data_IF_646653713919
#
_entry.id   IF_646653713919
#
_cell.length_a   1.000
_cell.length_b   1.000
_cell.length_c   1.000
_cell.angle_alpha   90.00
_cell.angle_beta   90.00
_cell.angle_gamma   90.00
#
_symmetry.space_group_name_H-M   'P 1'
#
loop_
_entity.id
_entity.type
_entity.pdbx_description
1 polymer ?
#
# COMPACT_ATOMS: atom_id res chain seq x y z
N UNK A 1 38.83 32.04 24.60
CA UNK A 1 37.62 33.01 25.32
C UNK A 1 36.26 32.52 24.93
N UNK A 2 35.60 31.40 26.00
CA UNK A 2 34.10 31.08 25.72
C UNK A 2 33.49 32.51 25.63
N UNK A 3 32.27 32.90 25.22
CA UNK A 3 31.74 33.88 25.17
C UNK A 3 30.26 33.61 24.54
N UNK A 4 29.25 33.89 25.55
CA UNK A 4 27.72 33.21 24.96
C UNK A 4 27.74 33.50 23.60
N UNK A 5 27.97 35.07 22.93
CA UNK A 5 28.12 35.34 21.39
C UNK A 5 28.66 33.87 20.53
N UNK A 6 30.19 33.50 20.85
CA UNK A 6 30.48 32.39 20.04
C UNK A 6 29.45 31.12 20.07
N UNK A 7 28.89 30.70 21.11
CA UNK A 7 28.15 29.48 20.98
C UNK A 7 27.29 29.42 20.19
N UNK A 8 26.43 30.88 20.47
CA UNK A 8 25.09 30.81 19.86
C UNK A 8 25.48 30.69 18.19
N UNK A 9 26.98 31.60 18.04
CA UNK A 9 27.50 31.24 16.39
C UNK A 9 27.43 30.05 15.93
N UNK A 10 28.35 29.02 16.90
CA UNK A 10 27.86 27.77 16.36
C UNK A 10 26.84 27.06 16.16
N UNK A 11 26.23 27.07 16.98
CA UNK A 11 24.56 26.97 17.12
C UNK A 11 23.71 26.90 15.92
N UNK A 12 23.93 28.44 15.44
CA UNK A 12 23.73 28.72 13.48
C UNK A 12 24.09 28.19 13.10
N UNK A 13 25.88 28.12 12.76
CA UNK A 13 26.75 27.23 11.50
C UNK A 13 26.09 25.51 11.48
N UNK A 14 25.67 25.20 13.01
CA UNK A 14 25.50 23.99 12.70
C UNK A 14 24.13 23.27 12.46
N UNK A 15 22.82 24.84 12.54
CA UNK A 15 21.87 24.61 12.24
C UNK A 15 21.74 24.81 10.71
N UNK A 16 22.72 25.90 9.94
CA UNK A 16 22.43 26.53 8.78
C UNK A 16 23.22 25.27 8.33
N UNK A 17 24.52 24.58 8.61
CA UNK A 17 24.71 23.04 7.86
C UNK A 17 23.86 22.14 8.03
N UNK A 18 22.75 22.11 8.90
CA UNK A 18 21.87 20.81 8.99
C UNK A 18 20.70 20.46 8.01
N UNK A 19 20.23 22.26 7.35
CA UNK A 19 19.49 22.79 6.40
C UNK A 19 19.61 22.07 5.07
N UNK A 20 20.89 21.83 4.80
CA UNK A 20 21.43 20.95 3.03
C UNK A 20 21.88 19.77 3.61
N UNK A 21 21.85 18.90 4.43
CA UNK A 21 21.71 17.93 4.31
C UNK A 21 20.88 16.75 4.60
N UNK A 22 20.99 15.52 3.93
CA UNK A 22 19.90 14.65 4.14
C UNK A 22 19.34 14.35 5.66
N UNK A 23 18.18 14.31 6.25
CA UNK A 23 17.98 14.65 7.75
C UNK A 23 16.98 13.61 7.59
N UNK A 24 15.64 13.07 6.98
CA UNK A 24 14.86 12.01 7.49
C UNK A 24 14.73 11.37 5.87
N UNK A 25 14.27 10.38 5.54
CA UNK A 25 14.16 9.90 4.28
C UNK A 25 14.84 10.07 3.11
N UNK A 26 16.00 10.50 3.39
CA UNK A 26 16.55 11.05 2.20
C UNK A 26 16.56 12.64 2.13
N UNK A 27 15.54 13.14 2.21
CA UNK A 27 14.56 14.39 2.80
C UNK A 27 15.43 15.64 3.05
N UNK A 28 16.39 16.52 2.30
CA UNK A 28 17.04 17.50 2.53
C UNK A 28 16.42 18.57 3.87
N UNK A 29 17.26 19.05 5.41
CA UNK A 29 16.28 19.89 5.69
C UNK A 29 15.34 21.05 6.12
N UNK A 30 16.34 21.59 4.90
CA UNK A 30 15.29 22.72 4.21
C UNK A 30 14.30 22.35 3.83
N UNK A 31 13.82 21.62 3.20
CA UNK A 31 12.75 21.14 2.79
C UNK A 31 11.70 20.29 3.23
N UNK A 32 12.03 19.78 4.40
CA UNK A 32 11.12 19.40 5.39
C UNK A 32 10.81 20.74 6.65
N UNK A 33 12.12 21.54 6.90
CA UNK A 33 11.12 22.80 7.32
C UNK A 33 10.47 23.56 6.73
N UNK A 34 10.50 23.92 5.33
CA UNK A 34 9.18 24.85 4.47
C UNK A 34 8.28 24.16 4.46
N UNK A 35 8.49 22.83 3.81
CA UNK A 35 7.27 21.64 3.49
C UNK A 35 6.36 21.78 5.42
N UNK A 36 6.82 21.01 6.32
CA UNK A 36 6.73 20.93 7.46
C UNK A 36 5.87 22.63 8.28
N UNK A 37 6.42 23.53 8.16
CA UNK A 37 5.91 24.84 8.63
C UNK A 37 4.85 25.34 7.67
N UNK A 38 4.87 24.91 6.05
CA UNK A 38 3.48 25.45 5.46
C UNK A 38 2.10 24.24 6.01
N UNK A 39 2.51 23.36 5.65
CA UNK A 39 1.38 22.02 5.81
C UNK A 39 1.60 21.03 6.82
N UNK A 40 1.85 21.95 7.98
CA UNK A 40 2.25 20.63 8.75
C UNK A 40 1.16 20.74 9.81
N UNK A 41 0.14 21.98 9.56
CA UNK A 41 -1.55 21.88 10.12
C UNK A 41 -2.46 21.14 9.56
N UNK A 42 -2.34 20.42 7.96
CA UNK A 42 -3.15 19.53 7.52
C UNK A 42 -2.73 18.77 7.79
N UNK A 43 -1.39 18.27 7.99
CA UNK A 43 -0.89 16.80 8.52
C UNK A 43 -1.28 16.38 9.79
N UNK A 44 -1.30 17.87 10.61
CA UNK A 44 -2.25 17.41 12.29
C UNK A 44 -3.51 16.72 11.86
N UNK A 45 -4.17 17.77 11.17
CA UNK A 45 -5.91 17.46 10.91
C UNK A 45 -5.43 15.57 10.47
N UNK A 46 -5.00 15.33 9.42
CA UNK A 46 -4.49 13.72 9.78
C UNK A 46 -3.64 12.67 10.27
N UNK A 47 -3.90 13.26 11.70
CA UNK A 47 -3.35 12.70 12.74
C UNK A 47 -1.92 12.35 12.93
N UNK A 48 -1.02 13.07 11.90
CA UNK A 48 0.62 12.91 12.06
C UNK A 48 1.17 14.07 13.13
N UNK A 49 1.24 13.73 14.20
CA UNK A 49 1.96 13.87 15.13
C UNK A 49 3.13 14.06 15.25
N UNK A 50 4.24 13.62 14.43
CA UNK A 50 5.71 13.71 13.83
C UNK A 50 5.75 15.38 13.50
N UNK A 51 5.14 15.60 12.79
CA UNK A 51 4.98 16.87 12.99
C UNK A 51 5.52 18.19 13.04
N UNK A 52 5.20 17.85 14.57
CA UNK A 52 5.59 19.08 15.58
C UNK A 52 6.84 19.40 15.82
N UNK A 53 7.34 18.06 15.46
CA UNK A 53 9.02 18.23 15.48
C UNK A 53 9.29 19.46 14.92
N UNK A 54 8.76 20.00 13.73
CA UNK A 54 9.19 21.21 12.84
C UNK A 54 8.81 21.98 13.67
N UNK A 55 7.79 22.66 14.27
CA UNK A 55 7.81 23.65 14.84
C UNK A 55 8.61 24.35 16.10
N UNK A 56 9.79 23.22 17.11
CA UNK A 56 11.01 23.37 17.62
C UNK A 56 12.00 24.19 16.76
N UNK A 57 11.93 24.58 15.37
CA UNK A 57 12.95 25.32 14.73
C UNK A 57 12.36 27.48 15.16
N UNK A 58 10.37 27.40 15.09
CA UNK A 58 10.02 28.41 15.46
C UNK A 58 10.79 28.74 17.07
N UNK A 59 10.59 27.96 18.07
CA UNK A 59 10.87 28.46 19.36
C UNK A 59 12.71 28.39 19.54
N UNK A 60 13.05 27.67 18.78
CA UNK A 60 14.58 27.60 18.80
C UNK A 60 15.08 29.02 17.83
N UNK A 61 14.76 29.84 17.03
CA UNK A 61 14.77 31.02 16.22
C UNK A 61 14.20 31.96 17.22
N UNK A 62 13.57 32.51 18.13
CA UNK A 62 13.01 32.79 19.01
C UNK A 62 13.91 32.99 20.16
N UNK A 63 14.36 31.62 20.68
CA UNK A 63 15.14 31.55 21.71
C UNK A 63 16.81 32.28 21.19
N UNK A 64 17.32 32.67 19.74
CA UNK A 64 18.48 33.11 19.07
C UNK A 64 18.09 34.46 19.14
N UNK A 65 17.03 35.14 18.59
CA UNK A 65 16.99 36.33 18.71
C UNK A 65 16.83 37.23 20.47
N UNK A 66 16.43 36.48 20.91
CA UNK A 66 16.15 36.92 22.33
C UNK A 66 17.44 36.76 23.57
N UNK A 67 17.93 35.64 23.24
CA UNK A 67 19.80 35.72 23.94
C UNK A 67 20.32 36.83 23.35
N UNK A 68 20.32 37.23 21.84
CA UNK A 68 21.64 38.29 21.57
C UNK A 68 20.67 39.74 21.69
N UNK A 69 19.88 39.35 22.32
CA UNK A 69 18.87 41.01 23.26
C UNK A 69 19.37 40.80 24.55
N UNK A 70 20.13 40.37 25.27
CA UNK A 70 20.27 40.02 26.17
C UNK A 70 19.29 39.30 27.46
N UNK A 71 18.54 39.02 26.93
CA UNK A 71 17.61 38.29 27.30
C UNK A 71 17.39 36.30 28.20
N UNK A 72 16.86 36.47 28.50
CA UNK A 72 17.36 34.51 29.24
C UNK A 72 15.50 33.92 28.40
N UNK A 73 15.51 33.23 27.44
CA UNK A 73 14.35 32.72 27.03
C UNK A 73 14.30 31.43 27.37
N UNK A 74 13.76 30.83 28.62
CA UNK A 74 13.83 29.56 29.31
C UNK A 74 12.63 28.92 28.57
N UNK A 75 11.51 29.28 28.73
CA UNK A 75 10.27 28.72 28.34
C UNK A 75 10.40 27.99 26.73
N UNK A 76 10.67 29.10 25.86
CA UNK A 76 11.11 28.76 24.40
C UNK A 76 11.71 27.28 24.15
N UNK A 77 13.38 27.76 25.01
CA UNK A 77 14.01 26.80 25.06
C UNK A 77 13.92 25.27 25.15
N UNK A 78 13.18 25.14 26.64
CA UNK A 78 12.87 24.24 26.33
C UNK A 78 11.24 23.72 25.63
N UNK A 79 10.43 24.38 25.06
CA UNK A 79 9.44 23.91 24.05
C UNK A 79 10.25 23.91 22.49
N UNK A 80 11.62 24.42 22.90
CA UNK A 80 12.20 23.76 21.48
C UNK A 80 12.42 22.37 21.52
N UNK A 81 13.35 22.04 22.61
CA UNK A 81 13.75 20.31 23.17
C UNK A 81 11.81 19.70 23.32
N UNK A 82 10.98 20.15 23.28
CA UNK A 82 9.85 19.14 23.68
C UNK A 82 9.25 18.93 22.23
N UNK A 83 9.29 20.10 21.58
CA UNK A 83 8.94 19.85 19.79
C UNK A 83 9.35 19.11 19.05
N UNK A 84 11.22 19.04 19.16
CA UNK A 84 11.60 17.73 18.83
C UNK A 84 11.79 16.72 19.18
N UNK A 85 11.32 16.19 20.49
CA UNK A 85 11.28 14.95 20.37
C UNK A 85 9.76 14.15 19.87
N UNK A 86 9.25 15.04 19.27
CA UNK A 86 8.05 14.85 18.54
C UNK A 86 8.86 13.47 17.20
N UNK A 87 10.03 13.74 16.56
CA UNK A 87 11.17 12.90 16.15
C UNK A 87 10.60 11.73 16.30
N UNK A 88 10.79 11.41 17.42
CA UNK A 88 10.60 9.60 17.76
C UNK A 88 9.25 8.98 17.15
N UNK A 89 8.63 10.02 16.49
CA UNK A 89 6.97 9.16 16.46
C UNK A 89 7.17 9.21 14.81
N UNK A 90 8.19 9.59 14.04
CA UNK A 90 8.49 9.62 12.73
C UNK A 90 8.14 7.83 12.10
N UNK A 91 8.56 6.78 13.44
CA UNK A 91 8.45 5.43 12.46
C UNK A 91 6.87 4.72 13.11
N UNK A 92 5.82 5.57 13.47
CA UNK A 92 4.43 5.62 13.03
C UNK A 92 3.79 5.57 11.91
N UNK A 93 4.95 7.02 10.97
CA UNK A 93 4.59 7.20 10.05
C UNK A 93 4.48 6.32 8.89
N UNK A 94 3.01 6.13 7.99
CA UNK A 94 2.93 5.26 6.95
C UNK A 94 4.40 4.94 5.95
N UNK A 95 4.80 5.57 5.40
CA UNK A 95 5.49 5.59 4.54
C UNK A 95 6.82 5.18 5.05
N UNK A 96 7.87 4.15 4.22
CA UNK A 96 9.19 3.51 4.81
C UNK A 96 10.23 4.64 5.07
N UNK A 97 10.39 5.39 4.12
CA UNK A 97 11.01 6.90 3.59
C UNK A 97 11.13 7.35 5.01
N UNK A 98 10.04 7.47 5.81
CA UNK A 98 10.23 8.67 7.24
C UNK A 98 10.84 7.98 8.38
N UNK A 99 11.30 6.35 8.09
CA UNK A 99 12.62 5.68 9.14
C UNK A 99 13.95 5.83 9.26
N UNK A 100 13.88 6.88 8.14
CA UNK A 100 15.98 6.59 8.14
C UNK A 100 16.09 7.97 8.31
N UNK A 101 17.04 7.95 9.14
CA UNK A 101 17.69 9.78 10.05
C UNK A 101 18.52 9.77 9.20
N UNK A 102 18.93 10.93 8.62
CA UNK A 102 20.28 11.49 8.11
C UNK A 102 21.37 12.35 9.01
N UNK A 103 22.40 12.89 8.82
CA UNK A 103 23.48 13.76 8.78
C UNK A 103 22.51 15.34 9.70
N UNK A 104 21.83 15.11 8.71
CA UNK A 104 20.91 16.55 9.16
C UNK A 104 20.26 16.69 10.27
N UNK A 105 19.40 15.66 10.75
CA UNK A 105 18.55 15.64 11.78
C UNK A 105 19.66 15.53 13.03
N UNK A 106 20.90 14.72 12.83
CA UNK A 106 21.80 14.83 14.12
C UNK A 106 22.43 16.36 14.57
N UNK A 107 23.06 16.71 13.60
CA UNK A 107 23.55 18.48 13.86
C UNK A 107 22.33 19.13 14.01
N UNK A 108 21.10 19.06 13.68
CA UNK A 108 19.59 19.59 14.10
C UNK A 108 19.59 19.87 15.27
N UNK A 109 19.26 18.76 15.85
CA UNK A 109 19.11 18.17 17.50
C UNK A 109 20.68 18.45 18.39
N UNK A 110 21.82 18.58 17.47
CA UNK A 110 22.88 18.90 18.20
C UNK A 110 22.68 20.59 18.16
N UNK A 111 22.46 21.14 17.48
CA UNK A 111 22.35 22.88 17.42
C UNK A 111 21.18 23.24 18.51
N UNK A 112 20.31 22.28 18.51
CA UNK A 112 19.09 22.63 19.40
C UNK A 112 19.31 22.86 20.69
N UNK A 113 20.31 21.43 21.34
CA UNK A 113 20.65 21.46 22.42
C UNK A 113 21.90 22.54 22.79
N UNK A 114 22.75 22.39 21.56
CA UNK A 114 23.53 24.06 22.60
C UNK A 114 22.99 24.74 22.52
N UNK A 115 21.84 25.11 22.02
CA UNK A 115 21.29 26.61 22.51
C UNK A 115 20.31 26.68 23.86
N UNK A 116 20.09 25.31 23.86
CA UNK A 116 19.57 25.14 25.28
C UNK A 116 20.79 25.51 27.04
N UNK A 117 21.77 24.52 26.26
CA UNK A 117 22.81 24.54 27.38
C UNK A 117 23.32 26.30 27.84
N UNK A 118 23.41 26.84 26.93
CA UNK A 118 23.54 28.16 26.46
C UNK A 118 22.93 29.17 27.30
N UNK A 119 21.51 28.80 27.03
CA UNK A 119 20.33 29.72 28.13
C UNK A 119 20.24 29.58 29.25
N UNK A 120 20.42 27.95 30.17
CA UNK A 120 20.80 27.76 31.37
C UNK A 120 21.57 27.69 31.75
N UNK A 121 23.15 28.11 31.24
CA UNK A 121 23.98 28.62 31.66
C UNK A 121 24.46 29.75 32.49
N UNK A 122 25.21 30.39 33.18
CA UNK A 122 25.91 31.24 33.99
C UNK A 122 26.40 31.87 32.53
N UNK A 123 26.55 33.30 32.35
CA UNK A 123 27.17 34.16 31.49
C UNK A 123 28.39 34.31 31.83
N UNK A 124 28.77 33.41 32.47
CA UNK A 124 30.53 33.59 32.65
C UNK A 124 31.26 32.52 31.70
N UNK A 125 32.58 33.18 31.51
CA UNK A 125 33.42 32.19 30.43
C UNK A 125 33.69 30.47 31.23
N UNK A 126 33.74 30.42 32.26
CA UNK A 126 33.89 29.36 33.41
C UNK A 126 32.50 28.04 33.16
N UNK A 127 31.49 28.21 33.31
CA UNK A 127 30.07 27.72 32.93
C UNK A 127 30.09 27.74 31.81
N UNK A 128 30.29 28.64 30.75
CA UNK A 128 29.70 28.61 29.45
C UNK A 128 30.61 27.26 28.94
N UNK A 129 32.03 27.36 29.30
CA UNK A 129 33.10 26.48 28.91
C UNK A 129 32.62 24.95 29.58
N UNK A 130 32.35 25.22 30.36
CA UNK A 130 31.84 23.93 31.23
C UNK A 130 30.35 22.76 30.26
N UNK A 131 29.36 24.03 30.09
CA UNK A 131 28.12 23.49 29.39
C UNK A 131 28.70 23.04 28.37
N UNK A 132 29.23 23.64 27.43
CA UNK A 132 30.42 23.42 25.79
C UNK A 132 30.74 21.86 26.07
N UNK A 133 31.98 21.91 27.08
CA UNK A 133 32.42 20.68 27.15
C UNK A 133 31.37 19.10 27.21
N UNK A 134 30.30 19.52 28.14
CA UNK A 134 28.86 19.06 28.32
C UNK A 134 28.32 18.34 27.05
N UNK A 135 27.62 19.59 26.48
CA UNK A 135 27.47 19.24 24.69
C UNK A 135 28.19 18.30 24.02
N UNK A 136 29.61 18.78 24.17
CA UNK A 136 30.85 17.97 23.12
C UNK A 136 30.52 16.85 23.08
N UNK A 137 30.65 15.79 24.70
CA UNK A 137 30.87 15.44 25.12
C UNK A 137 29.48 14.37 24.77
N UNK A 138 28.25 14.47 25.16
CA UNK A 138 27.12 14.13 24.93
C UNK A 138 26.92 13.65 23.16
N UNK A 139 26.98 14.86 22.51
CA UNK A 139 26.95 14.49 20.69
C UNK A 139 27.92 13.65 20.81
N UNK A 140 29.01 13.82 21.20
CA UNK A 140 30.23 12.40 20.16
C UNK A 140 29.63 11.18 20.85
N UNK A 141 29.34 11.15 22.08
CA UNK A 141 28.88 9.50 22.58
C UNK A 141 27.74 9.31 22.01
N UNK A 142 26.64 10.09 21.57
CA UNK A 142 25.30 9.44 21.01
C UNK A 142 25.66 9.37 19.22
N UNK A 143 26.56 9.98 18.75
CA UNK A 143 27.04 10.50 16.99
C UNK A 143 27.94 9.06 17.24
N UNK A 144 28.69 8.25 18.00
CA UNK A 144 29.14 7.57 17.85
C UNK A 144 28.19 6.24 18.17
N UNK A 145 27.71 5.96 19.15
CA UNK A 145 26.67 5.00 19.45
C UNK A 145 25.21 4.86 18.32
N UNK A 146 25.22 6.11 17.61
CA UNK A 146 24.12 5.93 16.09
C UNK A 146 25.01 5.45 15.00
N UNK A 147 26.35 6.10 15.07
CA UNK A 147 27.11 5.41 14.24
C UNK A 147 27.21 4.18 13.90
N UNK A 148 27.72 3.88 15.20
CA UNK A 148 28.32 2.29 15.16
C UNK A 148 27.03 1.26 14.99
N UNK A 149 25.93 1.61 15.33
CA UNK A 149 24.37 0.78 15.28
C UNK A 149 24.10 1.03 13.87
N UNK A 150 24.44 2.29 13.15
CA UNK A 150 23.49 2.07 11.97
C UNK A 150 24.90 1.85 10.90
N UNK A 151 26.06 1.26 11.49
CA UNK A 151 27.00 0.54 10.12
C UNK A 151 26.57 -0.85 10.65
N UNK A 152 26.42 -1.37 11.52
CA UNK A 152 26.00 -2.44 12.08
C UNK A 152 24.79 -2.51 11.04
N UNK A 153 23.89 -2.12 11.00
CA UNK A 153 22.39 -2.61 10.26
C UNK A 153 22.72 -2.03 9.21
N UNK A 154 23.50 -1.44 8.51
CA UNK A 154 24.02 -1.49 7.20
C UNK A 154 24.25 -2.61 6.61
N UNK A 155 25.47 -3.35 7.29
CA UNK A 155 25.70 -4.53 6.86
C UNK A 155 25.46 -5.61 7.35
N UNK A 156 24.43 -5.64 8.16
CA UNK A 156 23.02 -6.72 8.42
C UNK A 156 22.00 -7.08 6.87
N UNK A 157 21.94 -5.72 7.05
CA UNK A 157 20.62 -5.55 5.73
C UNK A 157 21.42 -5.87 4.60
N UNK A 158 20.23 -6.42 3.59
CA UNK A 158 20.48 -6.71 2.54
C UNK A 158 20.11 -6.05 1.28
N UNK A 159 20.57 -6.27 0.22
CA UNK A 159 20.65 -5.33 -1.20
C UNK A 159 19.29 -4.70 -1.29
N UNK A 160 17.98 -4.94 -0.96
CA UNK A 160 16.94 -4.13 -0.96
C UNK A 160 16.68 -3.29 -0.25
N UNK A 161 16.78 -3.84 1.27
CA UNK A 161 16.93 -2.92 2.35
C UNK A 161 17.87 -1.67 2.51
N UNK A 162 19.70 -2.18 1.85
CA UNK A 162 19.97 -0.77 1.41
C UNK A 162 19.68 0.20 0.87
N UNK A 163 18.98 -0.51 -0.21
CA UNK A 163 18.53 0.45 -1.22
C UNK A 163 17.07 1.19 -0.56
N UNK A 164 15.96 0.63 -0.24
CA UNK A 164 14.87 1.08 0.67
C UNK A 164 15.15 2.31 1.91
N UNK A 165 16.11 1.66 2.89
CA UNK A 165 16.31 2.30 3.71
C UNK A 165 17.36 3.18 4.54
N UNK A 166 18.01 3.08 3.53
CA UNK A 166 19.53 3.56 3.55
C UNK A 166 19.95 4.48 2.27
N UNK A 167 18.96 5.56 1.96
CA UNK A 167 19.36 6.45 1.17
C UNK A 167 20.62 6.93 1.47
N UNK A 168 21.31 7.91 0.46
CA UNK A 168 22.47 8.93 0.82
C UNK A 168 22.26 9.68 2.03
N UNK A 169 23.15 9.41 2.67
CA UNK A 169 23.21 10.53 4.37
C UNK A 169 22.91 9.93 5.06
N UNK A 170 22.38 8.92 5.27
CA UNK A 170 21.65 8.51 6.14
C UNK A 170 22.18 7.54 7.20
N UNK A 171 22.41 7.75 8.76
CA UNK A 171 23.38 7.57 9.89
C UNK A 171 22.72 6.03 10.55
N UNK A 172 21.15 6.09 10.20
CA UNK A 172 20.82 4.97 11.22
C UNK A 172 19.03 5.09 10.50
N UNK A 173 18.60 3.66 10.34
CA UNK A 173 16.83 3.38 10.02
C UNK A 173 16.28 2.93 11.36
N UNK A 174 15.00 3.29 11.61
CA UNK A 174 14.21 2.72 12.26
C UNK A 174 13.51 1.11 11.84
N UNK A 175 14.42 0.52 11.56
CA UNK A 175 14.39 -0.79 11.10
C UNK A 175 15.73 -1.68 11.63
N UNK A 176 14.69 -3.79 11.72
CA UNK A 176 15.94 -4.29 11.57
C UNK A 176 15.94 -5.07 10.71
N UNK A 177 17.34 -5.51 10.61
CA UNK A 177 17.55 -6.36 9.39
C UNK A 177 17.06 -7.41 9.41
N UNK A 178 16.85 -7.90 8.13
CA UNK A 178 16.44 -9.42 7.86
C UNK A 178 17.22 -10.46 8.48
N UNK A 179 18.90 -9.68 8.12
CA UNK A 179 20.08 -10.61 8.08
C UNK A 179 19.65 -12.26 7.02
N UNK A 180 19.37 -11.77 6.06
CA UNK A 180 18.71 -12.95 4.81
C UNK A 180 19.10 -12.26 4.32
N UNK A 181 20.10 -13.03 2.53
CA UNK A 181 20.24 -12.51 1.70
C UNK A 181 18.87 -12.14 0.81
N UNK A 182 19.14 -11.04 0.18
CA UNK A 182 18.41 -10.80 -1.28
C UNK A 182 18.87 -11.60 -2.59
N UNK A 183 18.00 -12.06 -3.14
CA UNK A 183 18.21 -12.88 -4.02
C UNK A 183 17.07 -12.67 -5.08
N UNK A 184 17.55 -11.45 -5.99
CA UNK A 184 16.38 -11.44 -6.82
C UNK A 184 15.93 -12.12 -7.94
N UNK A 185 14.48 -12.25 -8.14
CA UNK A 185 13.90 -13.17 -8.43
C UNK A 185 14.52 -12.53 -10.34
N UNK A 186 14.19 -13.76 -11.13
CA UNK A 186 14.63 -13.88 -12.28
C UNK A 186 13.61 -12.57 -12.72
N UNK A 187 14.13 -12.13 -14.08
CA UNK A 187 13.54 -10.73 -14.65
C UNK A 187 12.39 -11.29 -16.22
N UNK A 188 12.65 -12.39 -16.10
CA UNK A 188 11.34 -12.95 -17.00
C UNK A 188 11.42 -14.82 -17.07
N UNK A 189 10.70 -15.46 -17.50
CA UNK A 189 10.56 -16.90 -17.80
C UNK A 189 10.79 -16.99 -19.16
N UNK A 190 11.74 -18.18 -19.19
CA UNK A 190 12.23 -18.86 -20.34
C UNK A 190 10.75 -19.23 -21.64
N UNK A 191 9.69 -19.55 -20.97
CA UNK A 191 8.46 -19.98 -21.76
C UNK A 191 7.66 -18.39 -22.45
N UNK A 192 7.74 -18.55 -23.38
CA UNK A 192 6.54 -17.55 -24.18
C UNK A 192 5.23 -17.26 -23.61
N UNK A 193 5.19 -15.86 -23.37
CA UNK A 193 3.55 -15.36 -23.15
C UNK A 193 3.78 -15.77 -21.57
N UNK A 194 4.87 -15.50 -20.40
CA UNK A 194 5.09 -15.73 -19.14
C UNK A 194 4.12 -16.99 -18.79
N UNK A 195 4.82 -18.08 -18.96
CA UNK A 195 4.33 -20.06 -18.97
C UNK A 195 3.57 -19.73 -17.07
N UNK A 196 2.64 -21.15 -17.65
CA UNK A 196 1.98 -20.30 -15.81
C UNK A 196 2.55 -21.38 -15.34
N UNK A 197 2.46 -20.79 -13.58
CA UNK A 197 2.45 -21.39 -12.76
C UNK A 197 1.87 -21.96 -11.80
N UNK A 198 2.13 -23.34 -11.05
CA UNK A 198 0.88 -23.83 -9.70
C UNK A 198 1.69 -23.56 -8.58
N UNK A 199 0.72 -23.09 -7.94
CA UNK A 199 0.42 -22.46 -6.69
C UNK A 199 0.57 -24.26 -5.80
N UNK A 200 1.73 -24.17 -4.98
CA UNK A 200 1.78 -25.61 -4.02
C UNK A 200 1.65 -25.61 -2.58
N UNK A 201 0.60 -24.68 -2.17
CA UNK A 201 0.05 -24.09 -0.68
C UNK A 201 -1.27 -24.33 -0.58
N UNK A 202 -1.98 -24.10 0.38
CA UNK A 202 -3.44 -23.76 0.67
C UNK A 202 -3.78 -22.45 -0.40
N UNK A 203 -4.95 -22.71 -0.48
CA UNK A 203 -5.83 -21.31 -0.94
C UNK A 203 -6.85 -20.81 0.01
N UNK A 204 -6.57 -19.87 0.97
CA UNK A 204 -7.73 -19.29 1.87
C UNK A 204 -8.45 -17.98 1.26
N UNK A 205 -9.39 -17.85 2.02
CA UNK A 205 -10.15 -16.38 1.99
C UNK A 205 -9.97 -15.77 3.38
N UNK A 206 -9.08 -14.52 3.58
CA UNK A 206 -9.06 -13.82 4.41
C UNK A 206 -10.48 -13.11 4.79
N UNK A 207 -10.16 -12.62 6.02
CA UNK A 207 -11.57 -11.81 6.87
C UNK A 207 -12.00 -10.65 6.50
N UNK A 208 -10.85 -10.00 5.12
CA UNK A 208 -11.52 -8.89 4.56
C UNK A 208 -11.95 -9.33 3.04
N UNK A 209 -11.87 -10.72 2.94
CA UNK A 209 -12.28 -11.40 1.81
C UNK A 209 -11.51 -11.28 0.13
N UNK A 210 -10.09 -10.88 0.66
CA UNK A 210 -9.07 -11.41 -0.24
C UNK A 210 -8.89 -12.70 -0.13
N UNK A 211 -8.62 -13.57 -1.50
CA UNK A 211 -7.61 -14.50 -1.47
C UNK A 211 -6.63 -14.37 -1.23
N UNK A 212 -5.86 -15.32 -0.31
CA UNK A 212 -4.82 -15.40 -0.03
C UNK A 212 -4.25 -16.76 0.10
N UNK A 213 -2.87 -16.66 -0.39
CA UNK A 213 -2.07 -18.08 -1.01
C UNK A 213 -1.37 -18.39 0.41
N UNK A 214 -1.72 -19.18 1.14
CA UNK A 214 -0.96 -19.82 2.47
C UNK A 214 -0.03 -20.96 2.16
N UNK A 215 0.75 -20.84 2.99
CA UNK A 215 1.76 -22.29 2.48
C UNK A 215 2.26 -22.51 4.75
N UNK A 216 1.77 -23.54 5.09
CA UNK A 216 2.04 -23.58 6.91
C UNK A 216 1.00 -22.37 7.26
N UNK A 217 2.16 -21.86 8.41
CA UNK A 217 1.74 -20.16 8.67
C UNK A 217 2.22 -18.88 7.76
N UNK A 218 2.66 -19.16 6.80
CA UNK A 218 2.66 -18.20 5.46
C UNK A 218 1.48 -17.77 5.03
N UNK A 219 1.32 -16.44 4.80
CA UNK A 219 0.16 -15.96 4.05
C UNK A 219 0.74 -15.10 3.69
N UNK A 220 0.45 -15.39 2.13
CA UNK A 220 0.91 -14.07 0.87
C UNK A 220 -0.51 -13.35 0.02
N UNK A 221 -0.49 -12.15 0.90
CA UNK A 221 -1.88 -11.81 0.83
C UNK A 221 -2.49 -10.93 -0.88
N UNK A 222 -1.41 -11.36 -1.60
CA UNK A 222 -1.35 -10.87 -3.21
C UNK A 222 -1.03 -12.05 -4.40
N UNK A 223 -2.07 -12.61 -4.69
CA UNK A 223 -1.44 -13.45 -5.56
C UNK A 223 -0.67 -13.45 -6.84
N UNK A 224 -0.26 -13.94 -7.73
CA UNK A 224 0.13 -13.44 -8.95
C UNK A 224 -1.70 -13.39 -9.99
N UNK A 225 -1.19 -12.69 -10.59
CA UNK A 225 -2.80 -12.34 -11.53
C UNK A 225 -3.51 -13.69 -12.51
N UNK A 226 -2.05 -14.09 -12.89
CA UNK A 226 -2.52 -15.84 -13.39
C UNK A 226 -2.02 -17.24 -12.71
N UNK A 227 -2.73 -17.81 -12.32
CA UNK A 227 -1.42 -18.85 -11.68
C UNK A 227 -2.09 -20.11 -11.54
N UNK A 228 -2.10 -21.61 -11.49
CA UNK A 228 -2.62 -22.56 -11.32
C UNK A 228 -2.82 -23.13 -9.45
N UNK A 229 -4.41 -23.65 -9.65
CA UNK A 229 -4.44 -23.84 -8.38
C UNK A 229 -4.90 -25.09 -8.77
N UNK A 230 -5.21 -26.52 -7.88
CA UNK A 230 -5.76 -27.85 -7.82
C UNK A 230 -6.30 -28.13 -8.77
N UNK A 231 -5.89 -27.73 -10.34
CA UNK A 231 -6.35 -28.20 -11.74
C UNK A 231 -7.14 -27.19 -12.85
N UNK A 232 -6.84 -25.90 -11.71
CA UNK A 232 -7.74 -25.00 -12.30
C UNK A 232 -6.95 -23.49 -12.65
N UNK A 233 -7.32 -22.76 -13.92
CA UNK A 233 -6.56 -21.85 -14.48
C UNK A 233 -7.15 -20.60 -13.37
N UNK A 234 -6.29 -19.63 -12.92
CA UNK A 234 -6.92 -18.45 -12.16
C UNK A 234 -6.83 -17.41 -12.87
N UNK A 235 -7.40 -16.47 -12.93
CA UNK A 235 -7.38 -15.46 -13.65
C UNK A 235 -7.38 -14.30 -13.46
N UNK A 236 -7.02 -12.95 -12.73
CA UNK A 236 -7.85 -11.61 -12.54
C UNK A 236 -7.83 -10.72 -13.52
N UNK A 237 -9.02 -10.50 -13.73
CA UNK A 237 -9.89 -8.90 -14.52
C UNK A 237 -9.86 -7.72 -13.90
N UNK A 238 -9.96 -6.73 -14.14
CA UNK A 238 -9.96 -5.16 -13.83
C UNK A 238 -9.17 -5.27 -12.36
N UNK A 239 -7.85 -4.72 -12.50
CA UNK A 239 -6.61 -4.51 -11.60
C UNK A 239 -7.53 -4.18 -10.19
N UNK A 240 -8.45 -3.42 -10.46
CA UNK A 240 -8.52 -2.70 -8.75
C UNK A 240 -9.82 -2.71 -7.97
N UNK A 241 -10.38 -3.85 -8.76
CA UNK A 241 -12.13 -4.50 -8.64
C UNK A 241 -11.94 -6.03 -8.68
N UNK A 242 -10.93 -6.44 -8.92
CA UNK A 242 -10.59 -8.32 -8.99
C UNK A 242 -11.32 -9.20 -9.59
N UNK A 243 -12.31 -9.03 -10.74
CA UNK A 243 -12.94 -9.99 -11.37
C UNK A 243 -11.85 -11.61 -11.36
N UNK A 244 -12.17 -12.82 -10.49
CA UNK A 244 -11.31 -14.10 -11.59
C UNK A 244 -12.71 -14.62 -12.34
N UNK A 245 -11.41 -15.16 -13.75
CA UNK A 245 -11.92 -15.82 -14.22
C UNK A 245 -11.23 -17.57 -13.83
N UNK A 246 -11.99 -18.19 -13.65
CA UNK A 246 -11.60 -19.48 -12.89
C UNK A 246 -12.19 -20.85 -14.47
N UNK A 247 -11.03 -21.30 -15.22
CA UNK A 247 -11.66 -22.51 -15.80
C UNK A 247 -10.65 -23.64 -15.26
N UNK A 248 -11.41 -24.93 -15.94
CA UNK A 248 -10.10 -26.27 -15.72
C UNK A 248 -8.66 -25.33 -16.59
N UNK A 249 -7.79 -26.28 -16.00
CA UNK A 249 -6.60 -25.77 -16.86
C UNK A 249 -6.46 -26.46 -18.21
N UNK A 250 -5.98 -25.93 -19.25
CA UNK A 250 -6.10 -26.45 -20.76
C UNK A 250 -4.73 -27.24 -20.80
N UNK A 251 -3.94 -27.39 -19.90
CA UNK A 251 -2.86 -27.92 -20.01
C UNK A 251 -2.07 -27.85 -18.41
N UNK A 252 -1.27 -28.52 -18.25
CA UNK A 252 0.10 -28.70 -17.05
C UNK A 252 0.52 -27.28 -16.33
N UNK A 253 0.99 -26.88 -15.60
CA UNK A 253 1.91 -25.61 -15.27
C UNK A 253 3.07 -26.13 -15.81
N UNK A 254 3.62 -24.99 -16.18
CA UNK A 254 4.81 -24.83 -17.06
C UNK A 254 5.85 -25.02 -15.79
N UNK A 255 5.54 -24.19 -14.43
CA UNK A 255 6.40 -23.87 -13.29
C UNK A 255 5.41 -24.44 -12.02
N UNK A 256 6.24 -24.17 -11.10
CA UNK A 256 5.58 -24.52 -9.35
C UNK A 256 6.05 -23.49 -8.81
N UNK A 257 5.28 -22.86 -7.91
CA UNK A 257 5.84 -21.93 -7.30
C UNK A 257 5.03 -22.62 -5.56
N UNK A 258 5.97 -21.96 -4.78
CA UNK A 258 5.58 -22.01 -3.15
C UNK A 258 6.12 -21.08 -2.42
N UNK A 259 6.40 -21.90 -1.22
CA UNK A 259 7.07 -22.00 0.37
C UNK A 259 6.92 -23.50 0.66
N UNK A 260 8.57 -23.56 1.63
CA UNK A 260 9.02 -24.51 1.79
C UNK A 260 9.93 -24.39 3.05
N UNK A 261 9.62 -25.26 4.16
CA UNK A 261 10.53 -25.46 5.41
C UNK A 261 11.72 -24.95 4.89
N UNK A 262 12.32 -24.62 5.45
CA UNK A 262 13.97 -24.59 5.48
C UNK A 262 14.73 -26.07 5.80
N UNK A 263 15.61 -26.56 4.94
CA UNK A 263 16.23 -27.64 5.29
C UNK A 263 17.55 -27.26 6.29
N UNK A 264 17.81 -28.10 6.67
CA UNK A 264 19.49 -28.04 7.42
C UNK A 264 20.35 -27.84 7.14
N UNK A 265 20.90 -26.53 7.44
CA UNK A 265 22.50 -25.62 6.70
C UNK A 265 21.77 -24.48 5.56
N UNK A 266 19.95 -24.53 5.28
CA UNK A 266 19.90 -23.68 4.94
C UNK A 266 19.75 -22.17 5.56
N UNK A 267 19.42 -21.04 5.28
CA UNK A 267 19.23 -19.71 5.98
C UNK A 267 17.85 -19.86 5.90
N UNK A 268 17.18 -18.90 6.83
CA UNK A 268 16.02 -18.33 6.87
C UNK A 268 15.29 -19.34 7.74
N UNK A 269 13.74 -19.49 7.85
CA UNK A 269 12.91 -20.30 8.24
C UNK A 269 11.81 -21.13 7.45
N UNK A 270 11.95 -20.42 5.94
CA UNK A 270 10.87 -21.44 4.56
C UNK A 270 12.01 -20.62 3.37
N UNK A 271 11.95 -21.43 2.51
CA UNK A 271 12.44 -20.88 1.33
C UNK A 271 11.11 -20.71 0.12
N UNK A 272 11.33 -19.33 -0.77
CA UNK A 272 10.38 -19.16 -1.30
C UNK A 272 10.53 -20.06 -2.61
N UNK A 273 10.29 -20.07 -3.30
CA UNK A 273 10.94 -20.88 -4.84
C UNK A 273 9.72 -20.86 -6.06
N UNK A 274 11.10 -21.01 -6.88
CA UNK A 274 10.10 -21.27 -8.28
C UNK A 274 10.81 -22.26 -9.34
N UNK A 275 10.24 -23.56 -9.58
CA UNK A 275 10.76 -24.60 -9.73
C UNK A 275 9.63 -24.70 -11.54
N UNK A 276 10.49 -25.51 -12.26
CA UNK A 276 9.88 -25.97 -13.40
C UNK A 276 9.40 -27.64 -12.74
N UNK A 277 8.38 -27.77 -13.82
CA UNK A 277 7.89 -28.77 -14.36
C UNK A 277 8.36 -30.15 -14.13
N UNK A 278 10.00 -30.35 -14.61
CA UNK A 278 10.42 -31.66 -14.58
C UNK A 278 11.34 -31.72 -12.98
N UNK A 279 11.30 -30.16 -12.17
CA UNK A 279 11.73 -30.29 -10.80
C UNK A 279 12.78 -29.05 -10.80
N UNK A 280 13.48 -28.99 -12.02
CA UNK A 280 14.67 -27.74 -12.27
C UNK A 280 14.13 -26.32 -11.34
N UNK A 281 14.93 -26.39 -10.06
CA UNK A 281 14.75 -24.83 -9.52
C UNK A 281 15.53 -24.00 -10.11
N UNK A 282 14.26 -23.30 -10.35
CA UNK A 282 14.79 -22.16 -11.66
C UNK A 282 15.48 -20.32 -10.66
N UNK A 283 14.56 -20.49 -9.25
CA UNK A 283 14.77 -19.54 -8.32
C UNK A 283 14.62 -20.09 -6.98
N UNK A 284 15.38 -19.54 -5.77
CA UNK A 284 15.21 -20.11 -4.77
C UNK A 284 15.55 -18.67 -3.49
N UNK A 285 14.87 -18.39 -2.71
CA UNK A 285 15.40 -17.33 -1.94
C UNK A 285 14.43 -17.77 -0.11
N UNK A 286 15.29 -17.43 0.94
CA UNK A 286 15.37 -17.36 2.15
C UNK A 286 13.96 -16.48 2.33
N UNK A 287 13.77 -16.86 3.55
CA UNK A 287 12.21 -16.38 4.02
C UNK A 287 12.35 -16.46 5.51
N UNK A 288 11.73 -15.01 6.46
CA UNK A 288 11.13 -15.44 7.28
C UNK A 288 9.83 -15.55 7.64
N UNK A 289 9.35 -16.37 8.85
CA UNK A 289 7.85 -16.59 8.86
C UNK A 289 7.71 -14.83 10.09
N UNK A 290 6.79 -13.53 8.95
CA UNK A 290 5.82 -12.84 9.36
C UNK A 290 6.36 -11.59 9.44
N UNK A 291 6.16 -10.92 9.66
CA UNK A 291 6.70 -8.81 9.70
C UNK A 291 7.11 -8.35 8.05
N UNK A 292 6.02 -7.61 8.42
CA UNK A 292 5.45 -6.65 7.08
C UNK A 292 6.91 -6.09 6.81
N UNK A 293 7.18 -5.40 5.72
CA UNK A 293 8.49 -4.21 5.76
C UNK A 293 9.61 -5.38 6.14
N UNK A 294 9.74 -6.53 7.00
CA UNK A 294 11.36 -7.14 7.43
C UNK A 294 11.83 -7.62 6.35
N UNK A 295 11.02 -7.97 5.57
CA UNK A 295 11.78 -8.86 4.85
C UNK A 295 11.63 -8.21 2.98
N UNK A 296 12.90 -9.19 2.48
CA UNK A 296 12.49 -9.04 0.74
C UNK A 296 10.76 -9.03 0.32
N UNK A 297 10.52 -8.09 -0.50
CA UNK A 297 9.19 -7.95 -1.10
C UNK A 297 9.05 -8.54 -2.49
N UNK A 298 9.24 -9.92 -1.91
CA UNK A 298 9.78 -10.77 -3.27
C UNK A 298 7.93 -11.04 -4.18
N UNK A 299 7.27 -10.58 -3.63
CA UNK A 299 5.86 -10.87 -4.02
C UNK A 299 5.21 -9.41 -5.13
N UNK A 300 6.30 -8.35 -5.03
CA UNK A 300 5.85 -7.46 -6.34
C UNK A 300 6.13 -7.72 -7.40
N UNK A 301 8.03 -8.29 -7.33
CA UNK A 301 8.71 -9.03 -8.34
C UNK A 301 8.11 -10.33 -9.02
N UNK A 302 8.01 -11.32 -8.11
CA UNK A 302 7.23 -12.47 -8.61
C UNK A 302 5.94 -12.25 -9.44
N UNK A 303 4.71 -11.21 -8.71
CA UNK A 303 3.78 -10.87 -9.89
C UNK A 303 3.73 -10.63 -10.98
N UNK A 304 4.85 -9.87 -11.28
CA UNK A 304 5.60 -9.36 -12.73
C UNK A 304 5.52 -10.76 -13.93
N UNK A 305 5.81 -11.47 -13.14
CA UNK A 305 6.39 -13.02 -14.01
C UNK A 305 5.44 -13.60 -14.36
N UNK A 306 4.06 -13.72 -13.77
CA UNK A 306 2.86 -13.85 -14.73
C UNK A 306 1.48 -13.26 -14.22
N UNK A 307 1.92 -12.17 -15.22
CA UNK A 307 1.03 -11.12 -15.68
C UNK A 307 -0.12 -11.70 -16.81
N UNK A 308 -1.08 -11.40 -16.87
CA UNK A 308 -2.39 -11.79 -17.27
C UNK A 308 -1.45 -11.38 -18.79
N UNK A 309 -2.10 -11.90 -20.26
CA UNK A 309 -1.42 -11.23 -21.35
C UNK A 309 -1.93 -9.90 -21.91
N UNK A 310 -0.68 -9.53 -22.10
CA UNK A 310 -1.30 -7.79 -22.25
C UNK A 310 -2.65 -7.30 -22.86
N UNK A 311 -2.85 -8.12 -23.54
CA UNK A 311 -4.92 -7.90 -24.63
C UNK A 311 -5.39 -8.55 -24.11
N UNK A 312 -5.77 -8.60 -22.43
CA UNK A 312 -6.78 -8.99 -22.03
C UNK A 312 -7.43 -7.92 -20.98
N UNK A 313 -6.47 -7.41 -20.95
CA UNK A 313 -6.55 -5.77 -20.14
C UNK A 313 -7.57 -5.27 -21.24
N UNK A 314 -9.46 -5.43 -21.42
CA UNK A 314 -10.01 -4.30 -22.12
C UNK A 314 -9.62 -4.34 -23.87
N UNK A 315 -9.57 -4.65 -24.88
CA UNK A 315 -9.52 -4.56 -26.46
C UNK A 315 -10.92 -5.10 -26.85
N UNK A 316 -12.01 -5.54 -26.24
CA UNK A 316 -13.64 -5.75 -26.48
C UNK A 316 -13.96 -4.43 -25.85
N UNK A 317 -13.70 -3.68 -26.65
CA UNK A 317 -14.43 -2.26 -26.65
C UNK A 317 -15.78 -2.97 -26.38
N UNK A 318 -16.25 -2.88 -25.82
CA UNK A 318 -18.11 -3.09 -25.77
C UNK A 318 -18.78 -1.58 -26.01
N UNK A 319 -19.25 -1.86 -27.55
CA UNK A 319 -20.16 -0.94 -28.09
C UNK A 319 -21.62 -1.26 -27.87
N UNK A 320 -22.21 -0.58 -27.09
CA UNK A 320 -23.64 -1.02 -26.97
C UNK A 320 -24.27 -0.29 -28.16
N UNK A 321 -24.43 -1.01 -29.40
CA UNK A 321 -24.63 -0.46 -30.86
C UNK A 321 -25.59 -1.83 -31.41
N UNK A 322 -26.83 -1.93 -31.59
CA UNK A 322 -27.78 -1.17 -30.32
C UNK A 322 -27.90 -1.55 -28.85
N UNK A 323 -28.43 -1.22 -28.14
CA UNK A 323 -28.50 -0.90 -26.28
C UNK A 323 -29.31 -2.67 -26.27
N UNK A 324 -28.69 -2.76 -25.49
CA UNK A 324 -28.69 -3.95 -24.99
C UNK A 324 -29.41 -4.71 -23.80
N UNK A 325 -31.10 -4.97 -24.03
CA UNK A 325 -31.39 -5.33 -22.77
C UNK A 325 -31.50 -6.53 -21.99
N UNK A 326 -31.61 -7.00 -20.90
CA UNK A 326 -31.10 -8.14 -20.19
C UNK A 326 -32.61 -8.61 -19.37
N UNK A 327 -32.95 -9.58 -19.43
CA UNK A 327 -34.19 -9.74 -18.96
C UNK A 327 -34.39 -11.64 -18.37
N UNK A 328 -33.53 -12.23 -19.11
CA UNK A 328 -33.63 -13.53 -19.03
C UNK A 328 -32.48 -13.88 -17.62
N UNK A 329 -33.67 -14.92 -17.11
CA UNK A 329 -32.60 -15.54 -16.45
C UNK A 329 -31.22 -16.46 -17.10
N UNK A 330 -30.16 -16.56 -16.30
CA UNK A 330 -29.01 -17.14 -16.86
C UNK A 330 -29.06 -18.85 -16.44
N UNK A 331 -28.33 -19.87 -17.18
CA UNK A 331 -28.24 -20.89 -17.01
C UNK A 331 -27.07 -21.13 -15.74
N UNK A 332 -27.01 -20.80 -14.58
CA UNK A 332 -26.98 -21.07 -13.66
C UNK A 332 -26.15 -22.87 -13.79
N UNK A 333 -25.34 -23.32 -13.70
CA UNK A 333 -24.58 -24.33 -12.81
C UNK A 333 -24.40 -24.34 -11.71
N UNK A 334 -24.39 -25.82 -11.07
CA UNK A 334 -23.53 -25.76 -9.46
C UNK A 334 -22.26 -25.50 -9.73
N UNK A 335 -21.45 -24.95 -8.79
CA UNK A 335 -19.93 -24.63 -8.43
C UNK A 335 -19.30 -26.24 -8.24
N UNK A 336 -17.97 -26.59 -9.35
CA UNK A 336 -17.39 -27.55 -9.11
C UNK A 336 -16.02 -28.00 -8.57
N UNK A 337 -15.14 -26.69 -8.73
CA UNK A 337 -14.22 -26.17 -8.03
C UNK A 337 -13.93 -26.60 -6.67
N UNK A 338 -12.69 -27.58 -6.59
CA UNK A 338 -12.40 -28.53 -5.01
C UNK A 338 -11.70 -27.38 -4.18
N UNK A 339 -12.11 -26.56 -4.16
CA UNK A 339 -11.12 -24.90 -3.42
C UNK A 339 -12.80 -24.27 -3.15
N UNK A 340 -12.88 -23.18 -1.90
CA UNK A 340 -13.62 -22.61 -1.42
C UNK A 340 -13.33 -21.40 -2.24
N UNK A 341 -14.60 -20.75 -2.76
CA UNK A 341 -14.19 -19.27 -3.51
C UNK A 341 -15.52 -18.25 -2.84
N UNK A 342 -15.91 -17.11 -2.67
CA UNK A 342 -16.87 -16.33 -2.67
C UNK A 342 -17.84 -16.56 -3.54
N UNK A 343 -19.36 -16.69 -3.55
CA UNK A 343 -20.09 -16.36 -3.83
C UNK A 343 -20.05 -16.83 -5.70
N UNK A 344 -19.29 -18.28 -5.85
CA UNK A 344 -19.36 -18.03 -7.30
C UNK A 344 -19.97 -18.71 -8.52
N UNK A 345 -19.58 -17.83 -9.49
CA UNK A 345 -21.13 -18.00 -10.03
C UNK A 345 -20.12 -19.21 -11.14
N UNK A 346 -20.49 -20.03 -11.61
CA UNK A 346 -20.57 -21.12 -12.72
C UNK A 346 -22.16 -21.14 -13.90
N UNK A 347 -21.04 -20.70 -14.76
CA UNK A 347 -21.84 -20.62 -16.35
C UNK A 347 -20.91 -21.20 -17.57
N UNK A 348 -21.71 -21.89 -18.74
CA UNK A 348 -21.15 -22.78 -19.24
C UNK A 348 -19.61 -23.29 -19.06
N UNK A 349 -19.56 -23.84 -17.95
CA UNK A 349 -18.75 -24.41 -17.25
C UNK A 349 -17.00 -23.52 -16.90
N UNK A 350 -17.64 -22.18 -16.92
CA UNK A 350 -16.20 -21.11 -16.25
C UNK A 350 -16.94 -20.86 -15.19
N UNK A 351 -16.35 -20.50 -14.26
CA UNK A 351 -16.52 -19.80 -13.08
C UNK A 351 -16.01 -18.70 -12.61
N UNK A 352 -16.59 -17.95 -12.23
CA UNK A 352 -16.39 -16.16 -11.76
C UNK A 352 -16.60 -15.91 -10.17
N UNK A 353 -15.75 -15.21 -9.72
CA UNK A 353 -15.82 -14.79 -8.18
C UNK A 353 -15.08 -13.33 -8.26
N UNK A 354 -15.93 -12.40 -7.14
CA UNK A 354 -15.26 -11.27 -7.21
C UNK A 354 -13.98 -11.56 -5.67
N UNK A 355 -13.12 -10.81 -5.87
CA UNK A 355 -11.41 -11.29 -4.95
C UNK A 355 -11.58 -10.42 -3.96
N UNK A 356 -12.52 -9.24 -3.88
CA UNK A 356 -12.71 -8.43 -2.84
C UNK A 356 -13.68 -8.14 -1.86
N UNK A 357 -15.09 -9.02 -2.39
CA UNK A 357 -16.30 -8.97 -1.66
C UNK A 357 -16.71 -10.04 -0.71
N UNK A 358 -17.27 -9.41 0.34
CA UNK A 358 -17.88 -9.95 1.78
C UNK A 358 -18.90 -11.08 0.85
N UNK A 359 -18.72 -12.54 2.04
CA UNK A 359 -19.13 -13.95 1.70
C UNK A 359 -20.79 -13.26 2.03
N UNK A 360 -21.43 -12.33 1.96
CA UNK A 360 -22.82 -12.06 2.32
C UNK A 360 -23.23 -11.41 0.80
N UNK A 361 -22.78 -11.40 -0.43
CA UNK A 361 -22.61 -10.68 -1.35
C UNK A 361 -23.28 -11.14 -2.27
N UNK A 362 -24.75 -11.39 -1.94
CA UNK A 362 -25.84 -12.24 -3.09
C UNK A 362 -25.91 -10.81 -4.61
N UNK A 363 -25.73 -12.05 -5.57
CA UNK A 363 -25.91 -10.93 -6.90
C UNK A 363 -27.20 -11.89 -7.71
N UNK A 364 -27.17 -11.06 -8.39
CA UNK A 364 -28.67 -10.59 -9.98
C UNK A 364 -28.09 -11.22 -11.30
N UNK A 365 -28.05 -12.22 -12.08
CA UNK A 365 -27.47 -12.32 -12.89
C UNK A 365 -28.56 -12.93 -14.07
N UNK A 366 -28.18 -11.32 -14.93
CA UNK A 366 -29.27 -11.61 -16.03
C UNK A 366 -28.55 -11.13 -17.62
N UNK A 367 -29.31 -11.97 -18.68
CA UNK A 367 -28.40 -12.39 -19.57
C UNK A 367 -29.28 -12.14 -21.05
N UNK A 368 -28.46 -12.00 -22.17
CA UNK A 368 -29.27 -12.23 -23.77
C UNK A 368 -28.47 -13.14 -24.12
N UNK A 369 -28.38 -13.32 -25.71
CA UNK A 369 -28.22 -13.87 -26.65
C UNK A 369 -26.66 -13.74 -26.25
N UNK A 370 -26.43 -12.87 -26.47
CA UNK A 370 -24.84 -12.19 -26.59
C UNK A 370 -23.99 -11.93 -25.28
N UNK A 371 -24.31 -11.37 -24.29
CA UNK A 371 -24.08 -11.11 -23.08
C UNK A 371 -24.73 -11.61 -21.59
N UNK A 372 -23.85 -11.59 -20.64
CA UNK A 372 -24.12 -12.22 -19.05
C UNK A 372 -24.17 -10.63 -18.57
N UNK A 373 -25.00 -10.28 -17.62
CA UNK A 373 -24.72 -8.91 -16.52
C UNK A 373 -24.84 -9.87 -15.46
N UNK A 374 -23.79 -9.15 -14.82
CA UNK A 374 -23.53 -9.90 -13.24
C UNK A 374 -24.02 -8.72 -12.50
N UNK A 375 -24.60 -8.46 -12.01
CA UNK A 375 -24.81 -6.80 -10.87
C UNK A 375 -24.86 -7.58 -9.76
N UNK A 376 -24.00 -6.54 -8.87
CA UNK A 376 -23.48 -6.96 -7.07
C UNK A 376 -24.80 -6.55 -6.32
N UNK A 377 -25.28 -7.10 -5.45
CA UNK A 377 -25.44 -6.04 -4.60
C UNK A 377 -24.71 -4.54 -3.59
N UNK A 378 -25.55 -3.87 -3.48
CA UNK A 378 -24.80 -2.51 -2.84
C UNK A 378 -24.50 -2.83 -1.84
N UNK A 379 -23.34 -1.99 -1.62
CA UNK A 379 -22.37 -2.38 -0.43
C UNK A 379 -22.27 -0.84 0.53
N UNK A 380 -22.43 -0.87 1.89
CA UNK A 380 -22.78 -0.52 2.42
C UNK A 380 -21.42 -0.03 3.41
N UNK A 381 -20.66 1.23 2.98
CA UNK A 381 -19.56 1.61 3.52
C UNK A 381 -19.84 2.60 4.83
N UNK A 382 -19.98 1.72 6.70
CA UNK A 382 -20.47 3.13 7.29
C UNK A 382 -19.29 3.89 7.89
N UNK A 383 -17.76 3.95 7.05
CA UNK A 383 -16.87 4.81 7.77
C UNK A 383 -16.46 5.90 6.73
N UNK A 384 -17.53 5.86 5.62
CA UNK A 384 -17.65 7.15 4.70
C UNK A 384 -19.28 7.40 4.46
N UNK A 385 -20.06 6.53 4.80
CA UNK A 385 -21.26 6.43 4.72
C UNK A 385 -21.92 6.71 2.95
N UNK A 386 -21.06 6.03 2.36
CA UNK A 386 -20.75 5.74 1.12
C UNK A 386 -21.71 4.35 0.84
N UNK A 387 -22.83 4.04 -0.27
CA UNK A 387 -22.64 2.74 -0.73
C UNK A 387 -22.75 2.50 -2.07
N UNK A 388 -21.71 1.66 -2.57
CA UNK A 388 -21.21 1.26 -4.05
C UNK A 388 -22.50 -0.15 -4.51
N UNK A 389 -22.72 0.17 -5.97
CA UNK A 389 -22.87 -0.46 -6.83
C UNK A 389 -22.06 -0.38 -7.55
N UNK A 390 -22.16 -2.31 -8.26
CA UNK A 390 -21.35 -2.49 -9.36
C UNK A 390 -22.00 -3.58 -10.23
N UNK A 391 -21.61 -3.40 -11.66
CA UNK A 391 -22.00 -4.59 -12.27
C UNK A 391 -21.10 -4.89 -13.45
N UNK A 392 -20.94 -6.33 -13.86
CA UNK A 392 -19.39 -6.64 -14.66
C UNK A 392 -21.25 -7.47 -15.88
N UNK A 393 -20.08 -7.01 -16.89
CA UNK A 393 -20.65 -7.38 -18.41
C UNK A 393 -19.32 -8.57 -19.02
N UNK A 394 -20.39 -9.53 -19.30
CA UNK A 394 -19.01 -10.76 -20.08
C UNK A 394 -19.90 -11.08 -20.86
N UNK A 395 -19.21 -11.28 -22.31
CA UNK A 395 -19.77 -11.57 -23.43
C UNK A 395 -19.60 -13.33 -23.58
N UNK A 396 -20.66 -13.77 -24.13
CA UNK A 396 -21.13 -15.06 -23.90
C UNK A 396 -20.14 -16.15 -24.85
N UNK A 397 -19.77 -15.19 -26.24
CA UNK A 397 -18.80 -15.88 -27.36
C UNK A 397 -17.62 -16.42 -26.52
N UNK A 398 -17.09 -15.87 -25.78
CA UNK A 398 -15.91 -16.24 -25.04
C UNK A 398 -15.55 -16.21 -23.63
N UNK A 399 -16.62 -15.62 -22.97
CA UNK A 399 -17.30 -15.69 -21.89
C UNK A 399 -15.70 -14.70 -21.16
N UNK A 400 -15.42 -13.40 -22.04
CA UNK A 400 -14.50 -12.78 -21.18
C UNK A 400 -15.35 -11.53 -20.33
N UNK A 401 -14.62 -10.85 -19.61
CA UNK A 401 -15.39 -9.98 -18.67
C UNK A 401 -14.99 -9.06 -19.56
N UNK A 402 -15.93 -7.81 -20.13
CA UNK A 402 -15.89 -6.66 -21.28
C UNK A 402 -16.01 -5.19 -20.56
N UNK A 403 -16.33 -4.91 -20.16
CA UNK A 403 -16.85 -3.67 -19.65
C UNK A 403 -17.30 -4.27 -17.52
N UNK A 404 -17.14 -2.85 -16.89
CA UNK A 404 -17.46 -2.34 -15.79
C UNK A 404 -18.24 -1.56 -15.47
N UNK A 405 -19.16 -1.41 -15.05
CA UNK A 405 -20.48 -0.72 -14.49
C UNK A 405 -20.18 0.02 -12.89
N UNK A 406 -19.94 1.16 -12.45
CA UNK A 406 -20.14 1.64 -11.14
C UNK A 406 -20.60 2.50 -11.04
N UNK A 407 -21.32 2.79 -9.54
CA UNK A 407 -21.74 3.77 -8.65
C UNK A 407 -21.28 4.12 -7.77
N UNK A 408 -21.55 5.53 -6.88
CA UNK A 408 -21.42 5.55 -5.54
C UNK A 408 -21.92 6.57 -4.96
N UNK A 409 -22.92 6.11 -3.93
CA UNK A 409 -23.86 7.49 -3.43
C UNK A 409 -23.42 7.73 -1.89
N UNK A 410 -23.04 8.66 -1.50
CA UNK A 410 -22.66 9.23 0.00
C UNK A 410 -24.05 9.93 0.09
N UNK A 411 -24.01 10.17 1.66
CA UNK A 411 -25.05 10.60 2.83
C UNK A 411 -25.88 12.29 1.82
N UNK A 412 -26.82 12.27 1.62
CA UNK A 412 -27.17 13.80 1.26
C UNK A 412 -27.06 13.67 -0.63
N UNK A 413 -26.68 12.98 -1.36
CA UNK A 413 -26.93 12.47 -2.82
C UNK A 413 -28.33 12.18 -3.08
N UNK A 414 -28.79 12.33 -4.18
CA UNK A 414 -30.23 11.51 -4.81
C UNK A 414 -30.24 10.35 -4.57
N UNK A 415 -31.06 9.78 -3.85
CA UNK A 415 -31.35 8.35 -4.35
C UNK A 415 -30.36 7.43 -2.90
N UNK A 416 -29.81 8.33 -1.91
CA UNK A 416 -29.03 7.47 -1.49
C UNK A 416 -29.26 6.83 -0.24
N UNK A 417 -31.01 7.12 0.35
CA UNK A 417 -31.24 6.55 1.34
C UNK A 417 -32.26 5.18 0.65
N UNK A 418 -32.51 5.61 -0.44
CA UNK A 418 -33.07 3.54 -1.10
C UNK A 418 -32.36 2.95 -1.14
N UNK A 419 -30.60 3.50 -1.69
CA UNK A 419 -30.14 2.86 -1.63
C UNK A 419 -29.09 1.92 -1.23
N UNK A 420 -28.76 2.69 0.28
CA UNK A 420 -29.16 2.18 1.56
C UNK A 420 -29.89 0.82 1.79
N UNK A 421 -30.89 1.12 2.16
CA UNK A 421 -32.00 0.65 2.04
C UNK A 421 -32.07 -0.59 1.28
N UNK A 422 -31.58 -0.72 0.44
CA UNK A 422 -31.20 -1.71 -0.76
C UNK A 422 -30.29 -2.49 0.10
N UNK A 423 -28.90 -2.31 0.11
CA UNK A 423 -27.83 -2.73 1.38
C UNK A 423 -28.30 -3.40 2.68
N UNK A 424 -29.27 -2.98 2.97
CA UNK A 424 -29.88 -3.45 4.43
C UNK A 424 -31.05 -4.84 4.20
N UNK A 425 -32.06 -4.82 2.93
CA UNK A 425 -32.38 -6.15 2.73
C UNK A 425 -31.96 -6.47 0.87
N UNK A 426 -30.94 -6.83 1.01
CA UNK A 426 -30.50 -6.96 -1.00
C UNK A 426 -31.22 -8.21 -1.36
N UNK A 427 -31.54 -9.47 -0.69
CA UNK A 427 -32.82 -10.47 -1.79
C UNK A 427 -33.92 -9.41 -2.07
N UNK A 428 -34.75 -8.88 -1.00
CA UNK A 428 -35.73 -8.08 -1.67
C UNK A 428 -35.57 -7.47 -3.25
N UNK A 429 -34.82 -6.64 -2.58
CA UNK A 429 -34.14 -5.65 -4.04
C UNK A 429 -33.94 -6.26 -4.94
N UNK A 430 -32.70 -7.10 -4.70
CA UNK A 430 -32.06 -8.00 -6.18
C UNK A 430 -33.80 -8.87 -7.18
N UNK A 431 -34.31 -9.18 -5.81
CA UNK A 431 -35.65 -9.87 -6.62
C UNK A 431 -36.45 -9.07 -7.48
N UNK A 432 -36.77 -7.60 -6.81
CA UNK A 432 -37.57 -6.95 -7.50
C UNK A 432 -36.65 -6.07 -9.36
N UNK A 433 -35.74 -6.98 -9.72
CA UNK A 433 -34.74 -6.33 -10.92
C UNK A 433 -35.68 -7.47 -11.72
N UNK A 434 -36.62 -6.96 -12.85
CA UNK A 434 -37.17 -8.03 -13.65
C UNK A 434 -35.72 -7.59 -15.27
N UNK A 435 -35.14 -6.36 -15.23
CA UNK A 435 -34.91 -5.77 -16.27
C UNK A 435 -33.39 -4.65 -16.07
N UNK A 436 -32.26 -5.00 -16.97
CA UNK A 436 -31.11 -4.01 -16.76
C UNK A 436 -30.98 -3.88 -18.33
N UNK A 437 -30.66 -2.41 -18.68
CA UNK A 437 -30.49 -2.28 -19.98
C UNK A 437 -28.92 -0.98 -20.13
N UNK A 438 -28.36 -1.45 -21.52
CA UNK A 438 -27.48 -0.61 -21.53
C UNK A 438 -27.66 0.55 -22.35
N UNK A 439 -27.58 1.74 -22.21
CA UNK A 439 -27.83 3.02 -23.36
C UNK A 439 -26.39 3.98 -23.45
N UNK A 440 -26.25 4.56 -24.28
CA UNK A 440 -25.75 5.41 -24.29
C UNK A 440 -25.60 7.15 -23.98
N UNK A 441 -24.71 7.60 -23.48
CA UNK A 441 -24.62 8.73 -22.77
C UNK A 441 -24.81 10.15 -23.32
N UNK A 442 -25.50 10.42 -24.92
CA UNK A 442 -25.53 11.54 -25.35
C UNK A 442 -24.15 11.24 -26.27
N UNK A 443 -24.72 11.55 -27.72
CA UNK A 443 -24.21 11.89 -29.24
C UNK A 443 -23.05 13.33 -29.41
N UNK A 444 -23.60 14.31 -28.31
CA UNK A 444 -22.70 15.34 -28.49
C UNK A 444 -21.22 15.45 -27.90
N UNK A 445 -21.03 14.83 -26.94
CA UNK A 445 -19.75 14.76 -26.26
C UNK A 445 -18.59 14.10 -27.39
N UNK A 446 -17.20 15.45 -26.77
CA UNK A 446 -16.50 15.17 -27.64
C UNK A 446 -15.52 13.24 -26.89
N UNK A 447 -15.72 12.76 -27.75
CA UNK A 447 -14.38 11.68 -28.49
C UNK A 447 -14.26 10.32 -27.33
N UNK A 448 -15.04 10.11 -26.47
CA UNK A 448 -15.36 8.90 -25.99
C UNK A 448 -16.38 8.13 -25.40
N UNK A 449 -16.82 7.00 -26.39
CA UNK A 449 -18.17 6.55 -26.14
C UNK A 449 -18.12 5.88 -25.08
N UNK A 450 -18.97 7.12 -23.61
CA UNK A 450 -19.48 6.95 -22.75
C UNK A 450 -20.77 5.91 -22.66
N UNK A 451 -20.81 4.62 -22.07
CA UNK A 451 -21.91 4.01 -21.82
C UNK A 451 -22.64 3.90 -20.21
N UNK A 452 -23.42 3.77 -20.46
CA UNK A 452 -24.34 3.72 -18.76
C UNK A 452 -25.31 2.52 -19.12
N UNK A 453 -25.39 1.63 -17.64
CA UNK A 453 -26.08 0.92 -16.96
C UNK A 453 -26.98 1.18 -16.35
N UNK A 454 -28.84 1.13 -16.77
CA UNK A 454 -29.77 1.38 -16.48
C UNK A 454 -30.78 0.27 -15.78
N UNK A 455 -30.83 0.31 -14.04
CA UNK A 455 -31.32 -0.83 -13.68
C UNK A 455 -32.27 -0.45 -12.87
N UNK A 456 -33.47 -1.38 -13.63
CA UNK A 456 -34.93 -1.22 -13.54
C UNK A 456 -35.41 -2.42 -12.19
N UNK A 457 -35.55 -1.03 -11.07
CA UNK A 457 -36.31 -1.73 -10.11
C UNK A 457 -37.39 -1.95 -9.92
N UNK A 458 -38.43 -2.34 -8.37
CA UNK A 458 -39.36 -2.25 -8.15
C UNK A 458 -39.50 -0.63 -7.49
N UNK A 459 -38.30 -0.18 -7.10
CA UNK A 459 -38.05 1.06 -6.23
C UNK A 459 -37.53 2.52 -7.47
N UNK A 460 -37.49 2.27 -8.61
CA UNK A 460 -36.92 3.03 -9.72
C UNK A 460 -35.63 2.99 -10.28
N UNK A 461 -35.63 3.45 -11.81
CA UNK A 461 -34.64 3.12 -12.61
C UNK A 461 -32.93 3.93 -11.43
N UNK A 462 -31.52 3.02 -11.62
CA UNK A 462 -30.67 3.41 -11.28
C UNK A 462 -29.46 3.38 -11.97
N UNK A 463 -28.95 4.08 -12.45
CA UNK A 463 -27.62 4.22 -13.65
C UNK A 463 -26.11 4.21 -12.87
N UNK A 464 -25.79 2.82 -13.77
CA UNK A 464 -23.94 2.88 -13.48
C UNK A 464 -23.93 2.99 -14.37
N UNK A 465 -22.25 4.28 -14.15
CA UNK A 465 -21.57 4.62 -14.93
C UNK A 465 -20.34 3.45 -15.73
#
# INVERSE_FOLDING_TARGET
>A
MYTQKRLIAISLALYAVCLFLPAVGGHIGLSILYVGIVYGWFALIAGWVAVLAVYANVFYWWTVIHLLRGKRPEVAALLSMVFASFTLLLVLMPEPEYVAVGWGALLWLAALYLMQMVVFAENTPEALRQSFKKWAKTCAAVTLALFAFGRWQYAAANAQQREQYFPFGTVFAFMLPSSLPYIAPPQSLPEPNNGTAEWLGGLEISQDNSLILVSGSLKEYTPPKRFIYQGYLIQEYFHEDGILSIIPAPAPADYRYGYRPAKEGEQGEQIQFIQKADGQIMWQAPVKADGLGQYPEYDKEIKHLWQPPLYTEIIAGFKANPAQTFAEACPIEPYRAPFKLHEPLQIDGKIYSDKYRSPVAKSRILCNSEYILWLNVPEYQDYNGRVDLSAVLIRRSDMLPVEKFKTSREKGWTNYDELKQASEQPQAWLASIGRMETRRRDENGYGYDDYELVVHSGNGEWVLN
#
